data_IF_854646731945
#
_entry.id   IF_854646731945
#
_cell.length_a   1.000
_cell.length_b   1.000
_cell.length_c   1.000
_cell.angle_alpha   90.00
_cell.angle_beta   90.00
_cell.angle_gamma   90.00
#
_symmetry.space_group_name_H-M   'P 1'
#
loop_
_entity.id
_entity.type
_entity.pdbx_description
1 polymer ?
#
# COMPACT_ATOMS: atom_id res chain seq x y z
N UNK A 1 -5.40 10.74 -3.32
CA UNK A 1 -5.78 9.49 -2.85
C UNK A 1 -4.52 9.30 -2.45
N UNK A 2 -3.58 8.21 -1.17
CA UNK A 2 -2.36 7.99 -1.51
C UNK A 2 -2.32 6.55 -2.41
N UNK A 3 -1.11 5.90 -3.08
CA UNK A 3 -1.11 5.23 -3.58
C UNK A 3 -1.58 4.01 -3.30
N UNK A 4 -2.55 3.42 -4.44
CA UNK A 4 -3.25 1.36 -4.50
C UNK A 4 -1.89 1.02 -4.88
N UNK A 5 -1.42 -0.13 -4.13
CA UNK A 5 -0.59 -1.54 -4.23
C UNK A 5 -1.49 -2.48 -4.55
N UNK A 6 -1.37 -3.37 -5.43
CA UNK A 6 -1.78 -4.38 -6.29
C UNK A 6 -0.78 -5.80 -6.25
N UNK A 7 -1.44 -6.27 -5.57
CA UNK A 7 -0.74 -7.88 -6.00
C UNK A 7 -1.42 -9.01 -6.51
N UNK A 8 -0.51 -9.33 -7.80
CA UNK A 8 -0.65 -10.92 -8.81
C UNK A 8 -0.31 -11.46 -8.62
N UNK A 9 -0.46 -13.17 -9.28
CA UNK A 9 -1.93 -12.70 -10.10
C UNK A 9 -3.05 -13.27 -8.38
N UNK A 10 -4.34 -13.17 -8.46
CA UNK A 10 -5.38 -13.51 -7.62
C UNK A 10 -5.29 -15.06 -7.56
N UNK A 11 -4.77 -15.73 -6.12
CA UNK A 11 -5.68 -16.88 -5.81
C UNK A 11 -6.29 -16.78 -4.32
N UNK A 12 -8.20 -16.35 -4.88
CA UNK A 12 -8.71 -16.48 -3.76
C UNK A 12 -8.55 -16.69 -2.12
N UNK A 13 -8.60 -18.51 -2.41
CA UNK A 13 -9.00 -18.97 -0.87
C UNK A 13 -6.71 -18.40 0.01
N UNK A 14 -6.20 -18.39 -0.75
CA UNK A 14 -5.11 -17.80 0.19
C UNK A 14 -5.63 -16.41 0.33
N UNK A 15 -5.73 -15.32 -0.13
CA UNK A 15 -6.47 -13.89 -0.36
C UNK A 15 -7.20 -13.77 1.06
N UNK A 16 -8.43 -14.28 1.21
CA UNK A 16 -9.35 -15.01 2.14
C UNK A 16 -8.74 -15.21 3.37
N UNK A 17 -7.61 -16.39 3.79
CA UNK A 17 -6.65 -16.91 4.74
C UNK A 17 -5.80 -15.75 5.39
N UNK A 18 -5.11 -15.16 4.20
CA UNK A 18 -4.15 -14.03 4.64
C UNK A 18 -5.06 -12.80 5.02
N UNK A 19 -6.08 -12.42 4.87
CA UNK A 19 -7.08 -11.29 5.19
C UNK A 19 -7.40 -11.99 6.85
N UNK A 20 -7.90 -12.92 6.72
CA UNK A 20 -8.60 -13.53 7.69
C UNK A 20 -7.26 -13.90 9.34
N UNK A 21 -6.32 -14.00 8.96
CA UNK A 21 -5.03 -14.03 9.55
C UNK A 21 -4.70 -12.54 10.12
N UNK A 22 -4.82 -11.54 9.14
CA UNK A 22 -4.04 -10.42 9.39
C UNK A 22 -5.43 -9.38 9.86
N UNK A 23 -6.45 -10.25 10.35
CA UNK A 23 -7.69 -9.35 11.28
C UNK A 23 -8.52 -8.37 10.66
N UNK A 24 -8.47 -8.76 8.83
CA UNK A 24 -9.31 -8.13 8.52
C UNK A 24 -10.53 -8.64 8.31
N UNK A 25 -11.79 -7.32 8.75
CA UNK A 25 -13.09 -7.94 8.41
C UNK A 25 -14.05 -7.67 7.33
N UNK A 26 -14.72 -9.05 6.55
CA UNK A 26 -15.56 -8.80 5.72
C UNK A 26 -16.75 -7.65 5.78
N UNK A 27 -16.29 -6.84 4.49
CA UNK A 27 -17.43 -5.38 5.04
C UNK A 27 -18.89 -5.35 3.81
N UNK A 28 -18.17 -6.34 2.62
CA UNK A 28 -19.58 -5.98 1.61
C UNK A 28 -19.17 -7.79 0.54
N UNK A 29 -20.10 -8.26 0.50
CA UNK A 29 -20.36 -9.80 0.32
C UNK A 29 -21.40 -9.49 -1.33
N UNK A 30 -21.05 -9.84 -2.65
CA UNK A 30 -21.59 -9.37 -3.48
C UNK A 30 -23.12 -10.71 -3.44
N UNK A 31 -23.73 -9.74 -3.99
CA UNK A 31 -25.43 -10.28 -3.86
C UNK A 31 -25.93 -11.27 -4.24
N UNK A 32 -25.15 -12.10 -5.47
CA UNK A 32 -25.05 -13.09 -6.35
C UNK A 32 -23.75 -14.67 -5.84
N UNK A 33 -22.67 -13.96 -4.77
CA UNK A 33 -21.58 -14.95 -5.15
C UNK A 33 -21.58 -14.99 -3.48
N UNK A 34 -22.07 -16.00 -2.46
CA UNK A 34 -21.27 -15.56 -1.39
C UNK A 34 -20.21 -16.85 -0.85
N UNK A 35 -19.50 -17.44 -1.77
CA UNK A 35 -18.36 -18.24 -1.63
C UNK A 35 -17.18 -16.92 -0.58
N UNK A 36 -17.34 -15.82 -0.93
CA UNK A 36 -15.87 -14.83 -0.13
C UNK A 36 -16.72 -13.45 -0.25
N UNK A 37 -16.26 -12.55 0.45
CA UNK A 37 -16.74 -11.42 0.44
C UNK A 37 -15.73 -10.43 -0.24
N UNK A 38 -16.14 -9.56 -1.33
CA UNK A 38 -14.76 -8.79 -1.98
C UNK A 38 -14.58 -7.79 -1.78
N UNK A 39 -15.10 -7.38 -0.35
CA UNK A 39 -14.18 -5.97 0.66
C UNK A 39 -14.06 -6.21 1.83
N UNK A 40 -12.56 -6.06 2.28
CA UNK A 40 -11.92 -6.01 3.40
C UNK A 40 -11.42 -5.00 4.30
N UNK A 41 -11.84 -5.01 5.58
CA UNK A 41 -11.53 -4.05 5.95
C UNK A 41 -10.18 -4.04 7.75
N UNK A 42 -9.34 -3.46 7.93
CA UNK A 42 -9.21 -3.44 9.29
C UNK A 42 -8.87 -2.08 9.90
N UNK A 43 -9.60 -1.50 10.92
CA UNK A 43 -9.60 -0.30 11.82
C UNK A 43 -8.54 -0.68 12.75
N UNK A 44 -7.72 1.01 12.53
CA UNK A 44 -6.77 1.16 13.16
C UNK A 44 -6.90 2.57 13.86
N UNK A 45 -7.74 2.01 15.27
CA UNK A 45 -8.31 2.97 15.91
C UNK A 45 -7.26 3.85 16.17
N UNK A 46 -5.95 3.72 16.97
CA UNK A 46 -5.39 4.82 17.01
C UNK A 46 -4.39 5.57 16.51
N UNK A 47 -4.77 5.46 15.22
CA UNK A 47 -4.15 6.28 13.83
C UNK A 47 -5.62 6.86 13.22
N UNK A 48 -6.49 6.89 13.18
CA UNK A 48 -7.72 7.01 13.27
C UNK A 48 -7.70 6.62 11.54
N UNK A 49 -7.57 5.78 11.11
CA UNK A 49 -7.40 4.99 9.58
C UNK A 49 -7.96 3.95 9.54
N UNK A 50 -8.26 3.42 8.14
CA UNK A 50 -8.40 1.95 7.80
C UNK A 50 -7.35 1.39 6.57
N UNK A 51 -7.43 -0.05 6.80
CA UNK A 51 -6.52 -0.30 5.43
C UNK A 51 -8.01 -1.03 4.95
N UNK A 52 -8.04 -0.92 3.75
CA UNK A 52 -9.09 -1.56 3.34
C UNK A 52 -8.39 -2.80 1.96
N UNK A 53 -9.07 -4.03 1.75
CA UNK A 53 -8.43 -4.90 0.66
C UNK A 53 -9.82 -5.30 -0.09
N UNK A 54 -9.62 -5.41 -1.13
CA UNK A 54 -10.51 -5.52 -2.55
C UNK A 54 -10.48 -6.52 -3.00
N UNK A 55 -10.56 -7.78 -3.29
CA UNK A 55 -10.64 -8.62 -4.41
C UNK A 55 -11.46 -8.16 -5.70
N UNK A 56 -10.54 -8.30 -6.57
CA UNK A 56 -11.77 -8.02 -7.81
C UNK A 56 -10.91 -8.30 -9.05
N UNK A 57 -11.28 -8.79 -10.21
CA UNK A 57 -10.53 -9.50 -10.97
C UNK A 57 -9.47 -10.42 -10.91
N UNK A 58 -8.01 -10.23 -11.65
CA UNK A 58 -6.98 -10.97 -11.46
C UNK A 58 -6.08 -10.55 -10.30
N UNK A 59 -6.96 -9.58 -9.01
CA UNK A 59 -5.63 -9.06 -8.31
C UNK A 59 -6.37 -8.59 -6.63
N UNK A 60 -5.50 -8.63 -5.68
CA UNK A 60 -5.57 -8.23 -4.85
C UNK A 60 -5.26 -7.09 -4.59
N UNK A 61 -5.88 -6.14 -4.26
CA UNK A 61 -5.66 -4.50 -3.89
C UNK A 61 -6.47 -4.16 -2.59
N UNK A 62 -4.92 -3.43 -2.23
CA UNK A 62 -4.93 -2.67 -0.85
C UNK A 62 -4.77 -0.88 -0.93
N UNK A 63 -5.23 -0.46 0.01
CA UNK A 63 -5.35 1.08 0.42
C UNK A 63 -5.72 1.39 1.61
N UNK A 64 -5.12 2.46 2.38
CA UNK A 64 -5.28 3.39 3.00
C UNK A 64 -6.42 4.45 3.27
N UNK A 65 -7.38 4.19 4.10
CA UNK A 65 -8.64 5.25 4.11
C UNK A 65 -8.41 6.12 5.70
N UNK A 66 -8.14 7.64 5.63
CA UNK A 66 -7.88 8.99 4.65
C UNK A 66 -6.87 8.01 3.76
N UNK A 67 -6.30 8.81 2.95
CA UNK A 67 -4.86 8.44 2.36
C UNK A 67 -3.97 9.14 2.87
N UNK A 68 -2.50 8.53 3.52
CA UNK A 68 -1.58 9.09 4.06
C UNK A 68 -1.11 10.56 3.31
N UNK A 69 -1.72 10.56 2.43
CA UNK A 69 -0.76 12.12 1.51
C UNK A 69 -1.92 13.24 2.67
N UNK A 70 -2.72 13.32 2.65
CA UNK A 70 -4.04 14.39 3.71
C UNK A 70 -3.15 14.15 4.66
N UNK A 71 -2.17 13.62 5.57
CA UNK A 71 -1.79 14.04 7.08
C UNK A 71 -0.24 14.80 6.57
N UNK A 72 -0.48 16.06 7.66
CA UNK A 72 0.81 16.92 7.62
C UNK A 72 1.83 15.71 8.64
N UNK A 73 1.61 14.84 9.62
CA UNK A 73 2.64 14.07 10.82
C UNK A 73 2.21 12.64 9.99
N UNK A 74 2.99 12.48 9.21
CA UNK A 74 3.41 11.38 8.31
C UNK A 74 3.54 9.86 9.91
N UNK A 75 4.15 10.05 10.16
CA UNK A 75 5.01 9.35 11.78
C UNK A 75 3.78 8.67 12.17
N UNK A 76 2.87 9.20 12.67
CA UNK A 76 1.31 8.66 13.33
C UNK A 76 0.92 7.79 12.44
N UNK A 77 1.54 7.20 11.37
CA UNK A 77 0.57 6.29 10.11
C UNK A 77 1.46 5.65 9.80
N UNK A 78 2.78 4.65 10.72
CA UNK A 78 3.27 3.51 10.67
C UNK A 78 2.79 2.27 10.88
N UNK A 79 1.79 2.32 11.60
CA UNK A 79 0.94 1.07 12.29
C UNK A 79 0.00 0.35 10.77
N UNK A 80 -0.78 1.54 10.46
CA UNK A 80 -1.53 1.24 9.16
C UNK A 80 -0.65 0.96 7.87
N UNK A 81 0.79 1.73 7.66
CA UNK A 81 1.75 1.33 6.47
C UNK A 81 2.21 -0.24 6.88
N UNK A 82 2.86 -0.46 7.91
CA UNK A 82 3.19 -1.37 8.25
C UNK A 82 2.35 -2.55 8.20
N UNK A 83 0.60 -2.60 8.45
CA UNK A 83 -0.06 -3.84 8.02
C UNK A 83 -0.65 -3.28 6.63
N UNK A 84 -0.61 -2.44 6.23
CA UNK A 84 -0.50 -2.27 4.52
C UNK A 84 0.18 -3.13 3.41
N UNK A 85 1.47 -3.01 3.96
CA UNK A 85 2.86 -3.92 3.17
C UNK A 85 3.27 -5.57 3.80
N UNK A 86 2.05 -5.82 4.92
CA UNK A 86 2.80 -6.78 5.54
C UNK A 86 1.72 -7.46 4.89
N UNK A 87 0.79 -7.52 4.63
CA UNK A 87 -0.43 -8.22 3.95
C UNK A 87 -0.06 -8.48 2.47
N UNK A 88 0.46 -7.65 1.87
CA UNK A 88 0.99 -7.43 0.47
C UNK A 88 2.20 -8.15 0.62
N UNK A 89 3.26 -8.11 1.26
CA UNK A 89 4.38 -8.99 1.22
C UNK A 89 3.74 -10.48 1.56
N UNK A 90 2.77 -10.45 2.61
CA UNK A 90 2.66 -12.20 3.39
C UNK A 90 2.07 -12.59 2.10
N UNK A 91 0.96 -12.14 1.55
CA UNK A 91 0.33 -12.52 0.11
C UNK A 91 1.23 -12.57 -1.15
N UNK A 92 2.53 -12.34 -1.17
CA UNK A 92 3.12 -12.28 -2.54
C UNK A 92 3.39 -13.19 -2.33
N UNK A 93 4.04 -13.45 -1.40
CA UNK A 93 4.99 -14.60 -0.58
C UNK A 93 4.69 -15.76 -1.34
N UNK A 94 3.20 -16.14 -0.61
CA UNK A 94 2.93 -17.25 -0.28
C UNK A 94 2.11 -17.39 -2.45
N UNK A 95 1.54 -16.78 -3.00
CA UNK A 95 1.58 -17.07 -4.57
C UNK A 95 2.14 -16.55 -5.19
N UNK A 96 3.76 -16.29 -5.36
CA UNK A 96 4.67 -16.38 -6.21
C UNK A 96 4.68 -14.59 -6.89
N UNK A 97 3.60 -13.89 -6.12
CA UNK A 97 3.25 -12.62 -7.07
C UNK A 97 3.92 -11.29 -6.94
N UNK A 98 3.94 -10.66 -7.73
CA UNK A 98 4.07 -9.11 -7.84
C UNK A 98 3.32 -8.17 -7.10
N UNK A 99 4.19 -7.13 -6.36
CA UNK A 99 3.44 -6.01 -5.76
C UNK A 99 3.76 -5.06 -6.68
N UNK A 100 2.64 -4.19 -7.33
CA UNK A 100 3.12 -3.01 -7.76
C UNK A 100 1.55 -2.23 -6.70
N UNK A 101 2.60 -0.58 -6.79
CA UNK A 101 1.45 0.55 -6.26
C UNK A 101 1.60 1.59 -7.49
N UNK A 102 0.52 1.17 -7.46
CA UNK A 102 0.01 3.02 -8.74
C UNK A 102 -0.14 4.02 -7.94
N UNK A 103 0.55 5.31 -8.47
CA UNK A 103 0.52 6.30 -7.27
C UNK A 103 -0.47 7.44 -8.20
N UNK A 104 -1.52 7.45 -6.90
CA UNK A 104 -2.05 8.49 -7.65
C UNK A 104 -2.31 9.99 -7.08
N UNK A 105 -1.04 10.70 -6.58
CA UNK A 105 -1.04 11.72 -6.25
C UNK A 105 0.70 12.41 -6.98
N UNK A 106 0.54 13.43 -7.64
CA UNK A 106 1.90 13.47 -8.40
C UNK A 106 3.04 13.74 -7.01
N UNK A 107 2.96 13.89 -6.09
CA UNK A 107 4.08 14.40 -5.15
C UNK A 107 4.73 12.58 -4.93
N UNK A 108 4.06 11.23 -5.80
CA UNK A 108 4.60 9.56 -5.00
C UNK A 108 5.11 9.48 -6.94
N UNK A 109 4.70 10.81 -7.46
CA UNK A 109 5.16 10.10 -9.83
C UNK A 109 6.51 10.69 -9.55
N UNK A 110 7.53 9.46 -9.76
CA UNK A 110 9.26 9.78 -9.92
C UNK A 110 9.02 10.41 -11.86
N UNK A 111 9.76 11.26 -12.00
CA UNK A 111 9.84 11.98 -13.61
C UNK A 111 10.72 10.57 -14.47
N UNK A 112 9.77 10.38 -15.55
CA UNK A 112 10.01 9.72 -16.85
C UNK A 112 9.59 8.23 -16.20
N UNK A 113 8.49 8.30 -15.30
CA UNK A 113 8.44 6.90 -15.20
C UNK A 113 7.00 6.84 -15.23
N UNK A 114 6.33 5.09 -15.66
CA UNK A 114 4.99 4.97 -16.06
C UNK A 114 4.48 5.28 -14.45
N UNK A 115 3.21 5.58 -13.96
CA UNK A 115 2.38 6.08 -12.98
C UNK A 115 2.30 4.70 -11.65
N UNK A 116 3.05 3.50 -11.86
CA UNK A 116 2.99 2.55 -11.34
C UNK A 116 4.72 1.89 -10.94
N UNK A 117 4.86 1.25 -9.90
CA UNK A 117 6.14 1.23 -9.19
C UNK A 117 6.16 -0.55 -8.49
N UNK A 118 7.06 -1.13 -9.22
CA UNK A 118 6.99 -2.19 -8.88
C UNK A 118 7.84 -2.24 -7.65
N UNK A 119 7.21 -2.84 -6.42
CA UNK A 119 7.55 -2.48 -5.13
C UNK A 119 8.15 -4.28 -5.19
N UNK A 120 7.74 -5.56 -5.41
CA UNK A 120 8.17 -6.43 -5.35
C UNK A 120 7.87 -7.45 -6.52
N UNK A 121 8.54 -9.04 -6.34
CA UNK A 121 8.10 -9.90 -7.68
C UNK A 121 8.80 -11.17 -5.99
N UNK A 122 7.84 -11.79 -6.04
CA UNK A 122 8.37 -12.98 -4.81
C UNK A 122 8.65 -14.04 -6.04
N UNK A 123 9.90 -15.25 -5.29
CA UNK A 123 11.02 -15.15 -4.69
C UNK A 123 12.14 -14.23 -5.00
N UNK A 124 11.99 -13.64 -6.46
CA UNK A 124 13.75 -13.29 -6.98
C UNK A 124 13.77 -11.84 -6.34
N UNK A 125 12.76 -10.88 -5.61
CA UNK A 125 13.24 -9.76 -5.11
C UNK A 125 11.75 -9.09 -4.13
N UNK A 126 12.20 -9.98 -2.98
CA UNK A 126 11.32 -9.35 -1.96
C UNK A 126 10.79 -7.93 -1.41
N UNK A 127 10.19 -7.14 -1.28
CA UNK A 127 9.46 -5.82 -0.52
C UNK A 127 10.59 -5.60 -0.18
N UNK A 128 10.71 -4.50 -0.53
CA UNK A 128 12.16 -3.45 0.01
C UNK A 128 11.10 -2.09 0.38
N UNK A 129 11.23 -1.36 1.62
CA UNK A 129 10.63 -0.02 1.71
C UNK A 129 12.00 0.86 1.03
N UNK A 130 13.13 0.86 0.48
CA UNK A 130 13.49 2.04 -0.03
C UNK A 130 12.84 2.05 -2.01
N UNK A 131 12.06 0.71 -2.20
CA UNK A 131 11.36 1.13 -3.31
C UNK A 131 9.76 1.55 -3.23
N UNK A 132 9.39 2.06 -2.03
CA UNK A 132 7.88 2.49 -2.01
C UNK A 132 8.07 4.40 -2.49
N UNK A 133 7.02 4.93 -2.78
CA UNK A 133 6.95 6.07 -2.97
C UNK A 133 7.39 6.50 -1.82
N UNK A 134 7.67 8.06 -2.32
CA UNK A 134 8.36 8.98 -1.50
C UNK A 134 7.36 9.39 0.13
N UNK A 135 5.95 9.20 0.08
CA UNK A 135 5.09 9.41 1.04
C UNK A 135 5.51 8.10 2.01
N UNK A 136 5.19 7.12 1.75
CA UNK A 136 5.82 5.97 2.31
C UNK A 136 6.91 5.91 2.86
N UNK A 137 7.79 6.56 2.04
CA UNK A 137 9.31 6.14 2.46
C UNK A 137 9.27 7.26 4.23
N UNK A 138 8.74 8.29 3.98
CA UNK A 138 8.62 9.40 5.00
C UNK A 138 7.77 8.40 6.14
N UNK A 139 7.00 7.89 5.42
CA UNK A 139 6.51 6.95 6.87
C UNK A 139 7.30 6.08 7.61
N UNK A 140 8.01 5.37 7.25
CA UNK A 140 9.32 4.38 7.53
C UNK A 140 10.84 4.98 7.91
N UNK A 141 10.92 5.93 7.22
CA UNK A 141 12.71 6.34 6.99
C UNK A 141 12.60 7.59 8.43
N UNK A 142 11.89 8.46 8.51
CA UNK A 142 11.86 9.66 8.97
C UNK A 142 12.06 9.77 10.70
N UNK A 143 13.22 8.66 10.79
CA UNK A 143 13.74 8.35 12.40
C UNK A 143 14.93 8.90 11.98
N UNK A 144 15.42 9.34 10.99
CA UNK A 144 16.76 10.04 10.46
C UNK A 144 16.50 11.56 10.45
N UNK A 145 16.25 12.64 11.62
CA UNK A 145 16.31 14.02 11.42
C UNK A 145 17.43 14.70 10.01
N UNK A 146 16.31 14.89 9.17
CA UNK A 146 17.40 15.97 8.70
C UNK A 146 16.28 16.86 8.09
N UNK A 147 17.01 17.88 8.77
CA UNK A 147 16.14 19.44 9.35
C UNK A 147 15.69 19.98 8.25
N UNK A 148 14.18 19.78 7.87
CA UNK A 148 12.84 20.83 7.76
C UNK A 148 13.32 21.36 6.00
N UNK A 149 13.94 20.90 5.65
CA UNK A 149 13.89 20.95 3.75
C UNK A 149 13.65 20.14 2.97
N UNK A 150 12.42 19.56 2.75
CA UNK A 150 11.85 18.63 1.89
C UNK A 150 11.58 19.61 0.38
N UNK A 151 13.06 19.96 -0.34
CA UNK A 151 12.69 20.79 -1.64
C UNK A 151 12.40 19.51 -2.74
N UNK A 152 11.47 19.77 -3.19
CA UNK A 152 11.24 18.66 -4.45
C UNK A 152 12.39 18.77 -5.63
N UNK A 153 12.70 18.08 -5.80
CA UNK A 153 14.00 17.50 -7.21
C UNK A 153 13.23 18.54 -8.36
N UNK A 154 13.49 19.95 -8.87
CA UNK A 154 12.53 20.78 -9.80
C UNK A 154 12.91 21.90 -9.66
N UNK A 155 13.19 22.47 -8.70
CA UNK A 155 13.61 24.01 -8.70
C UNK A 155 15.15 24.55 -9.02
N UNK A 156 14.95 24.18 -10.67
CA UNK A 156 15.94 25.11 -11.11
C UNK A 156 15.44 26.50 -10.75
N UNK A 157 16.78 27.66 -10.39
CA UNK A 157 17.00 28.96 -10.39
C UNK A 157 18.16 28.99 -10.75
N UNK A 158 18.38 29.23 -12.43
CA UNK A 158 19.69 29.97 -12.73
C UNK A 158 20.26 31.32 -12.06
N UNK A 159 21.07 31.67 -12.12
CA UNK A 159 22.28 32.92 -11.60
C UNK A 159 22.75 32.90 -10.16
#
# INVERSE_FOLDING_TARGET
MCCRTIVQPLHVPTAVYILGNGLFKPVYWLPNRQEYAVRWERVIAEEGTTVSCSISGDVLELRIAPAISVYIQHLGKRISASVYFEIAAKYAEKVGGEITQHATVTGCTIPGHRQQLLLGRYPSLPLSFDRVCAGFRAVFLSGEEDDGNWRLPGANTLS
#
